data_IF_388956586301
#
_entry.id   IF_388956586301
#
_cell.length_a   1.000
_cell.length_b   1.000
_cell.length_c   1.000
_cell.angle_alpha   90.00
_cell.angle_beta   90.00
_cell.angle_gamma   90.00
#
_symmetry.space_group_name_H-M   'P 1'
#
loop_
_entity.id
_entity.type
_entity.pdbx_description
1 polymer ?
#
# COMPACT_ATOMS: atom_id res chain seq x y z
N UNK A 1 -2.50 0.88 -10.39
CA UNK A 1 -0.89 0.62 -11.17
C UNK A 1 0.08 1.13 -9.88
N UNK A 2 2.02 0.70 -10.66
CA UNK A 2 2.49 1.16 -9.52
C UNK A 2 2.56 2.59 -8.44
N UNK A 3 3.05 2.34 -7.71
CA UNK A 3 2.78 4.14 -7.25
C UNK A 3 3.63 5.01 -7.52
N UNK A 4 3.77 6.29 -7.69
CA UNK A 4 4.53 7.30 -8.87
C UNK A 4 5.71 7.49 -8.55
N UNK A 5 5.76 7.23 -7.36
CA UNK A 5 7.69 7.61 -6.71
C UNK A 5 8.51 6.49 -6.53
N UNK A 6 7.87 5.31 -7.18
CA UNK A 6 8.72 4.21 -7.22
C UNK A 6 9.67 4.36 -8.34
N UNK A 7 11.45 4.40 -8.33
CA UNK A 7 12.21 4.31 -9.68
C UNK A 7 11.86 3.54 -10.49
N UNK A 8 12.31 3.82 -11.50
CA UNK A 8 12.36 3.44 -12.57
C UNK A 8 10.41 2.64 -13.19
N UNK A 9 9.50 3.43 -12.43
CA UNK A 9 7.65 2.97 -12.39
C UNK A 9 7.65 1.98 -13.25
N UNK A 10 8.31 2.62 -14.84
CA UNK A 10 7.54 2.16 -16.15
C UNK A 10 8.09 0.60 -16.25
N UNK A 11 8.83 0.42 -15.51
CA UNK A 11 9.02 -1.07 -15.95
C UNK A 11 8.96 -2.09 -14.77
N UNK A 12 7.83 -1.58 -13.90
CA UNK A 12 7.31 -2.74 -12.69
C UNK A 12 5.57 -2.13 -13.03
N UNK A 13 4.74 -3.94 -13.26
CA UNK A 13 3.74 -3.89 -12.75
C UNK A 13 3.47 -4.29 -11.71
N UNK A 14 2.19 -4.24 -10.94
CA UNK A 14 1.76 -4.19 -9.36
C UNK A 14 1.01 -6.06 -10.00
N UNK A 15 1.61 -6.72 -9.12
CA UNK A 15 1.66 -8.06 -9.00
C UNK A 15 0.30 -8.52 -7.56
N UNK A 16 -0.81 -8.16 -8.36
CA UNK A 16 -1.95 -8.15 -7.67
C UNK A 16 -2.37 -9.76 -7.14
N UNK A 17 -3.26 -9.78 -5.60
CA UNK A 17 -3.91 -8.95 -5.47
C UNK A 17 -2.96 -8.11 -4.21
N UNK A 18 -1.52 -7.41 -4.34
CA UNK A 18 -0.98 -7.47 -3.56
C UNK A 18 -0.42 -5.65 -3.47
N UNK A 19 -1.55 -5.01 -3.55
CA UNK A 19 -0.83 -3.41 -3.42
C UNK A 19 -2.59 -2.80 -2.59
N UNK A 20 -2.02 -2.16 -1.46
CA UNK A 20 -2.95 -1.49 -0.24
C UNK A 20 -2.34 0.03 0.00
N UNK A 21 -3.38 0.68 0.24
CA UNK A 21 -3.31 1.92 0.60
C UNK A 21 -3.56 2.13 2.13
N UNK A 22 -3.16 2.02 3.53
CA UNK A 22 -3.46 2.56 4.83
C UNK A 22 -3.69 4.36 5.11
N UNK A 23 -4.18 4.21 5.94
CA UNK A 23 -4.42 5.26 6.86
C UNK A 23 -4.61 5.43 7.77
N UNK A 24 -4.41 6.29 8.70
CA UNK A 24 -4.29 6.27 10.88
C UNK A 24 -4.44 7.74 10.83
N UNK A 25 -5.81 7.82 11.41
CA UNK A 25 -5.61 9.48 12.51
C UNK A 25 -5.75 9.39 13.58
N UNK A 26 -4.75 9.84 14.44
CA UNK A 26 -4.87 9.70 15.99
C UNK A 26 -4.54 11.46 16.19
N UNK A 27 -5.33 11.74 17.00
CA UNK A 27 -5.12 13.50 17.76
C UNK A 27 -4.34 13.23 19.50
N UNK A 28 -2.82 13.38 19.12
CA UNK A 28 -2.11 13.46 20.57
C UNK A 28 -1.31 14.06 20.85
N UNK A 29 -1.68 14.65 21.93
CA UNK A 29 -1.11 15.87 22.72
C UNK A 29 -1.54 17.24 21.93
N UNK A 30 -3.26 17.06 21.36
CA UNK A 30 -3.76 18.12 20.70
C UNK A 30 -3.08 18.45 19.21
N UNK A 31 -2.32 17.38 18.79
CA UNK A 31 -1.67 17.32 17.59
C UNK A 31 -2.42 16.32 16.31
N UNK A 32 -2.88 16.80 15.00
CA UNK A 32 -3.40 15.80 14.18
C UNK A 32 -1.92 14.86 13.73
N UNK A 33 -2.20 13.67 13.93
CA UNK A 33 -1.36 13.06 13.50
C UNK A 33 -1.92 11.85 12.14
N UNK A 34 -2.09 12.26 11.47
CA UNK A 34 -2.25 11.96 9.93
C UNK A 34 -1.37 11.15 9.07
N UNK A 35 -1.43 10.17 9.14
CA UNK A 35 -0.32 9.05 8.40
C UNK A 35 -0.87 8.38 7.55
N UNK A 36 -0.26 8.10 6.17
CA UNK A 36 -0.27 7.24 5.38
C UNK A 36 0.65 6.15 4.96
N UNK A 37 0.12 4.80 4.79
CA UNK A 37 1.33 3.73 4.50
C UNK A 37 0.83 3.37 3.11
N UNK A 38 1.89 3.29 2.00
CA UNK A 38 1.35 2.30 1.00
C UNK A 38 2.43 1.05 0.77
N UNK A 39 1.60 0.15 0.35
CA UNK A 39 2.56 -1.55 0.29
C UNK A 39 2.35 -2.09 -1.08
N UNK A 40 3.11 -2.54 -1.63
CA UNK A 40 3.13 -2.48 -3.14
C UNK A 40 3.58 -4.51 -3.49
N UNK A 41 3.56 -5.16 -3.94
CA UNK A 41 4.12 -6.53 -4.54
C UNK A 41 4.21 -5.99 -5.91
N UNK A 42 5.56 -5.63 -6.70
CA UNK A 42 6.18 -5.37 -7.95
C UNK A 42 6.63 -6.42 -8.87
N UNK A 43 6.17 -6.43 -9.95
CA UNK A 43 6.65 -7.28 -10.77
C UNK A 43 7.55 -6.29 -11.99
N UNK A 44 8.98 -6.99 -12.25
CA UNK A 44 9.92 -6.12 -12.79
C UNK A 44 9.51 -6.93 -14.60
N UNK A 45 9.92 -5.84 -15.73
CA UNK A 45 9.84 -6.37 -16.67
C UNK A 45 11.11 -7.26 -16.86
N UNK A 46 12.02 -7.86 -16.23
CA UNK A 46 13.16 -8.69 -16.19
C UNK A 46 12.72 -10.44 -15.83
N UNK A 47 11.25 -9.97 -14.95
CA UNK A 47 10.82 -10.85 -14.21
C UNK A 47 11.30 -10.99 -12.86
N UNK A 48 12.08 -10.18 -12.70
CA UNK A 48 12.06 -10.65 -10.63
C UNK A 48 11.41 -9.28 -10.08
N UNK A 49 10.92 -9.56 -8.28
CA UNK A 49 10.11 -8.58 -7.93
C UNK A 49 10.31 -7.66 -6.93
N UNK A 50 9.73 -6.84 -6.48
CA UNK A 50 9.78 -6.18 -5.31
C UNK A 50 8.91 -5.63 -4.51
N UNK A 51 9.04 -5.43 -3.56
CA UNK A 51 8.67 -4.38 -2.26
C UNK A 51 8.50 -3.43 -2.15
N UNK A 52 7.37 -2.62 -2.47
CA UNK A 52 7.41 -0.55 -2.55
C UNK A 52 6.68 -0.84 -1.42
N UNK A 53 7.36 0.27 -0.07
CA UNK A 53 6.74 0.95 0.66
C UNK A 53 7.59 2.20 1.01
N UNK A 54 6.01 2.88 1.01
CA UNK A 54 5.93 4.32 1.24
C UNK A 54 5.08 4.53 2.31
N UNK A 55 5.44 5.66 2.86
CA UNK A 55 5.05 6.24 4.31
C UNK A 55 5.38 7.48 4.17
N UNK A 56 4.37 8.61 4.85
CA UNK A 56 4.27 9.92 5.13
C UNK A 56 3.21 10.35 5.90
N UNK A 57 2.76 11.99 6.01
CA UNK A 57 1.47 12.42 6.52
C UNK A 57 1.31 12.70 5.24
N UNK A 58 -0.18 12.85 5.90
CA UNK A 58 -1.51 12.94 4.70
C UNK A 58 -1.10 14.13 3.66
N UNK A 59 -0.93 14.20 2.91
CA UNK A 59 -0.96 15.62 1.67
C UNK A 59 0.16 16.10 1.79
N UNK A 60 1.28 15.29 2.53
CA UNK A 60 2.61 15.27 1.46
C UNK A 60 3.44 14.32 0.91
N UNK A 61 4.20 14.24 0.03
CA UNK A 61 5.21 13.40 -0.64
C UNK A 61 5.69 12.07 0.45
N UNK A 62 6.09 12.46 1.66
CA UNK A 62 6.71 11.47 1.99
C UNK A 62 7.39 10.52 1.90
N UNK A 63 8.55 9.48 2.26
CA UNK A 63 9.46 8.67 2.04
C UNK A 63 9.05 7.42 1.10
N UNK A 64 9.65 6.87 0.56
CA UNK A 64 9.46 5.50 -0.33
C UNK A 64 10.41 4.84 -0.07
N UNK A 65 10.51 3.38 -0.18
CA UNK A 65 11.53 2.58 -0.19
C UNK A 65 11.39 1.33 -0.85
N UNK A 66 12.37 1.20 -2.13
CA UNK A 66 11.99 -0.75 -2.97
C UNK A 66 12.92 -1.43 -2.47
N UNK A 67 12.34 -2.48 -1.98
CA UNK A 67 12.89 -4.03 -1.60
C UNK A 67 12.92 -4.72 -2.93
N UNK A 68 13.94 -5.23 -3.52
CA UNK A 68 14.55 -6.06 -4.77
C UNK A 68 13.84 -7.51 -3.89
N UNK A 69 13.95 -8.47 -4.82
CA UNK A 69 13.83 -10.36 -4.62
C UNK A 69 13.49 -10.82 -5.91
N UNK A 70 14.54 -11.71 -5.44
CA UNK A 70 14.73 -12.82 -6.66
C UNK A 70 12.92 -13.65 -6.61
N UNK A 71 12.43 -13.96 -5.73
CA UNK A 71 11.54 -14.84 -6.17
C UNK A 71 9.98 -13.56 -5.66
N UNK A 72 9.19 -14.50 -6.06
CA UNK A 72 7.70 -13.72 -5.87
C UNK A 72 7.42 -14.24 -4.52
N UNK A 73 7.67 -15.10 -3.82
CA UNK A 73 7.06 -15.79 -2.31
C UNK A 73 7.75 -14.62 -1.41
N UNK A 74 9.02 -14.49 -1.59
CA UNK A 74 9.61 -13.53 -1.11
C UNK A 74 9.54 -12.04 -0.96
N UNK A 75 9.28 -11.68 -2.14
CA UNK A 75 8.19 -10.34 -2.08
C UNK A 75 6.80 -10.19 -1.37
N UNK A 76 6.27 -11.56 -1.49
CA UNK A 76 4.56 -11.36 -0.95
C UNK A 76 4.98 -11.91 0.40
N UNK A 77 5.31 -12.22 0.77
CA UNK A 77 5.90 -12.61 2.47
C UNK A 77 6.56 -11.21 2.79
N UNK A 78 7.23 -10.15 2.56
CA UNK A 78 7.10 -9.02 2.88
C UNK A 78 6.08 -8.15 3.02
N UNK A 79 5.54 -8.09 1.52
CA UNK A 79 4.29 -7.68 1.76
C UNK A 79 3.37 -7.50 3.02
N UNK A 80 3.07 -9.17 3.44
CA UNK A 80 2.06 -9.57 4.59
C UNK A 80 2.63 -9.43 5.84
N UNK A 81 3.83 -9.50 5.73
CA UNK A 81 4.48 -8.83 7.12
C UNK A 81 4.56 -7.25 7.53
N UNK A 82 4.84 -6.84 6.53
CA UNK A 82 4.28 -5.30 6.60
C UNK A 82 3.08 -4.95 6.95
N UNK A 83 2.42 -5.59 6.20
CA UNK A 83 0.67 -5.07 6.22
C UNK A 83 0.21 -5.83 7.77
N UNK A 84 1.33 -6.68 8.31
CA UNK A 84 0.75 -7.34 9.67
C UNK A 84 1.18 -6.50 10.76
N UNK A 85 2.65 -5.50 10.52
CA UNK A 85 2.73 -4.59 11.32
C UNK A 85 1.81 -3.62 11.82
N UNK A 86 1.66 -2.87 10.11
CA UNK A 86 0.99 -1.60 10.21
C UNK A 86 -0.69 -1.76 11.01
N UNK A 87 -1.08 -3.34 10.69
CA UNK A 87 -2.56 -3.38 10.85
C UNK A 87 -2.95 -3.64 11.90
N UNK A 88 -1.95 -4.63 12.25
CA UNK A 88 -2.34 -6.04 13.19
C UNK A 88 -2.92 -7.25 12.45
N UNK A 89 -3.79 -7.30 11.11
CA UNK A 89 -3.96 -8.05 10.90
C UNK A 89 -3.34 -8.92 9.72
N UNK A 90 -4.03 -9.92 9.73
CA UNK A 90 -2.92 -10.95 8.37
C UNK A 90 -3.55 -10.30 7.15
N UNK A 91 -2.86 -10.31 6.40
CA UNK A 91 -3.36 -10.16 5.25
C UNK A 91 -4.70 -10.71 4.55
N UNK A 92 -4.75 -12.21 4.74
CA UNK A 92 -6.08 -13.06 4.47
C UNK A 92 -7.05 -12.19 5.25
N UNK A 93 -7.23 -11.88 6.23
CA UNK A 93 -8.33 -11.32 6.88
C UNK A 93 -9.07 -10.11 5.99
N UNK A 94 -8.00 -9.41 5.66
CA UNK A 94 -8.33 -8.68 4.79
C UNK A 94 -9.42 -8.82 3.94
N UNK A 95 -8.38 -9.97 2.95
CA UNK A 95 -9.38 -10.46 1.67
C UNK A 95 -10.08 -11.73 1.65
N UNK A 96 -10.91 -11.80 3.06
CA UNK A 96 -11.91 -13.15 3.29
C UNK A 96 -12.92 -11.98 4.11
N UNK A 97 -12.55 -10.67 4.17
CA UNK A 97 -13.59 -9.52 5.03
C UNK A 97 -13.32 -9.85 6.33
N UNK A 98 -13.30 -10.19 7.18
CA UNK A 98 -12.60 -10.10 8.59
C UNK A 98 -11.76 -9.39 9.16
N UNK A 99 -11.15 -8.40 8.67
CA UNK A 99 -10.32 -7.48 8.69
C UNK A 99 -10.79 -6.72 10.00
N UNK A 100 -10.06 -6.54 10.95
CA UNK A 100 -10.62 -5.74 12.53
C UNK A 100 -9.45 -4.34 12.55
N UNK A 101 -10.44 -3.33 12.45
CA UNK A 101 -9.50 -1.84 13.17
C UNK A 101 -9.15 -2.18 14.42
N UNK A 102 -7.68 -1.78 14.48
CA UNK A 102 -7.62 -1.65 16.19
C UNK A 102 -7.10 -0.26 16.41
N UNK A 103 -7.23 0.23 17.38
CA UNK A 103 -6.66 1.58 18.27
C UNK A 103 -5.40 1.79 17.66
N UNK A 104 -4.64 3.25 17.49
CA UNK A 104 -3.56 3.62 17.45
C UNK A 104 -2.71 2.76 15.90
N UNK A 105 -3.56 2.35 15.29
CA UNK A 105 -2.91 1.44 14.14
C UNK A 105 -3.35 1.78 13.01
N UNK A 106 -2.98 1.21 11.60
CA UNK A 106 -3.07 1.81 10.47
C UNK A 106 -5.05 0.74 9.79
N UNK A 107 -6.00 1.83 9.45
CA UNK A 107 -7.12 0.83 8.53
C UNK A 107 -6.49 0.75 7.22
N UNK A 108 -7.00 0.42 6.56
CA UNK A 108 -7.47 -0.25 4.93
C UNK A 108 -8.04 0.92 4.54
N UNK A 109 -7.40 1.83 3.34
CA UNK A 109 -8.73 2.51 2.84
C UNK A 109 -9.07 1.87 1.72
N UNK A 110 -10.29 1.82 1.39
CA UNK A 110 -10.67 1.45 -0.30
C UNK A 110 -10.58 2.56 -0.70
N UNK A 111 -9.52 2.07 -2.38
CA UNK A 111 -9.76 2.55 -3.49
C UNK A 111 -10.76 2.04 -4.52
N UNK A 112 -12.14 2.54 -4.54
CA UNK A 112 -12.92 1.97 -5.63
C UNK A 112 -12.02 2.37 -7.28
N UNK A 113 -10.95 1.10 -7.55
CA UNK A 113 -10.79 1.25 -8.99
C UNK A 113 -11.54 0.96 -9.68
N UNK A 114 -13.01 1.92 -9.99
CA UNK A 114 -13.92 1.83 -10.98
C UNK A 114 -14.39 3.65 -11.05
N UNK A 115 -13.70 4.25 -11.95
CA UNK A 115 -14.39 4.91 -12.68
C UNK A 115 -13.62 5.28 -14.30
N UNK A 116 -13.64 4.55 -15.32
CA UNK A 116 -13.19 5.10 -16.62
C UNK A 116 -14.45 5.40 -17.15
N UNK A 117 -15.12 6.49 -17.68
CA UNK A 117 -16.31 6.94 -18.22
C UNK A 117 -17.39 7.85 -17.49
N UNK A 118 -17.72 9.33 -17.68
CA UNK A 118 -18.62 10.28 -17.13
C UNK A 118 -18.25 11.61 -17.67
N UNK A 119 -19.03 11.68 -19.01
CA UNK A 119 -18.51 12.76 -19.64
C UNK A 119 -20.12 13.75 -18.80
N UNK A 120 -19.66 14.27 -18.84
CA UNK A 120 -21.06 15.50 -19.51
C UNK A 120 -20.45 17.08 -20.04
N UNK A 121 -20.45 17.90 -20.81
CA UNK A 121 -20.46 18.98 -20.93
C UNK A 121 -21.73 19.93 -20.61
N UNK A 122 -21.41 21.24 -19.76
CA UNK A 122 -21.79 22.37 -20.12
C UNK A 122 -21.22 23.71 -20.08
#
# INVERSE_FOLDING_TARGET
GADRSVPERTKYSVHAPYSVKLAMSVIEGGHNLNKYYIIQVLKHSNGSFAAWNKWGRVGEEGEGKLYPFDVEAAAIKSFEAKFKDKTKNAWSAYADGSFVRHERKYGVVETDEADDGGGDAA
#
